data_IF_262572139386
#
_entry.id   IF_262572139386
#
_cell.length_a   1.000
_cell.length_b   1.000
_cell.length_c   1.000
_cell.angle_alpha   90.00
_cell.angle_beta   90.00
_cell.angle_gamma   90.00
#
_symmetry.space_group_name_H-M   'P 1'
#
loop_
_entity.id
_entity.type
_entity.pdbx_description
1 polymer ?
#
# COMPACT_ATOMS: atom_id res chain seq x y z
N UNK A 1 21.48 11.40 -50.65
CA UNK A 1 22.60 10.44 -49.80
C UNK A 1 22.57 11.24 -48.73
N UNK A 2 21.85 11.23 -48.02
CA UNK A 2 21.74 12.03 -46.40
C UNK A 2 20.81 11.20 -45.14
N UNK A 3 21.97 10.53 -44.61
CA UNK A 3 21.74 10.43 -43.52
C UNK A 3 21.35 11.10 -42.12
N UNK A 4 20.38 11.48 -41.63
CA UNK A 4 19.90 12.01 -40.75
C UNK A 4 19.28 11.48 -39.60
N UNK A 5 20.02 10.67 -38.70
CA UNK A 5 19.82 10.66 -37.41
C UNK A 5 18.27 10.27 -37.20
N UNK A 6 18.14 9.10 -37.04
CA UNK A 6 17.13 7.98 -35.71
C UNK A 6 17.49 9.17 -34.51
N UNK A 7 16.49 9.93 -34.52
CA UNK A 7 16.19 10.64 -33.02
C UNK A 7 15.68 9.19 -32.14
N UNK A 8 16.97 8.86 -31.75
CA UNK A 8 17.14 7.94 -30.63
C UNK A 8 15.69 8.24 -29.25
N UNK A 9 14.69 7.33 -29.73
CA UNK A 9 13.42 7.72 -28.52
C UNK A 9 14.41 7.26 -27.30
N UNK A 10 14.99 7.97 -26.60
CA UNK A 10 15.16 7.69 -25.35
C UNK A 10 13.99 7.28 -24.69
N UNK A 11 14.24 5.63 -24.27
CA UNK A 11 12.79 5.50 -23.58
C UNK A 11 13.04 6.12 -22.35
N UNK A 12 11.92 6.71 -22.22
CA UNK A 12 11.02 7.19 -21.00
C UNK A 12 10.92 5.74 -20.00
N UNK A 13 11.81 5.29 -19.76
CA UNK A 13 11.34 4.54 -18.24
C UNK A 13 11.33 5.34 -17.38
N UNK A 14 9.50 5.57 -17.79
CA UNK A 14 8.81 5.70 -16.97
C UNK A 14 8.95 5.33 -15.79
N UNK A 15 9.77 5.39 -14.34
CA UNK A 15 9.70 5.56 -13.24
C UNK A 15 8.33 5.42 -12.84
N UNK A 16 7.42 5.69 -13.19
CA UNK A 16 5.91 5.09 -12.91
C UNK A 16 5.79 4.87 -12.32
N UNK A 17 6.48 4.22 -10.59
CA UNK A 17 6.63 3.52 -9.73
C UNK A 17 4.70 3.36 -8.94
N UNK A 18 3.45 4.16 -9.85
CA UNK A 18 2.38 4.03 -9.56
C UNK A 18 2.12 4.89 -7.97
N UNK A 19 3.05 5.26 -7.71
CA UNK A 19 2.47 6.13 -6.44
C UNK A 19 2.07 7.75 -6.51
N UNK A 20 1.03 7.96 -5.72
CA UNK A 20 -0.20 8.88 -5.94
C UNK A 20 0.05 9.68 -4.61
N UNK A 21 -0.42 11.22 -4.09
CA UNK A 21 -0.09 11.76 -3.03
C UNK A 21 -2.09 12.26 -2.91
N UNK A 22 -2.34 11.91 -1.65
CA UNK A 22 -3.79 12.17 -1.28
C UNK A 22 -3.33 13.10 -0.12
N UNK A 23 -4.16 14.23 0.02
CA UNK A 23 -3.96 14.62 1.23
C UNK A 23 -2.50 14.51 1.92
N UNK A 24 -1.79 14.91 1.28
CA UNK A 24 -0.17 14.72 1.96
C UNK A 24 0.21 13.40 2.49
N UNK A 25 -0.55 12.13 1.90
CA UNK A 25 -0.11 10.49 2.55
C UNK A 25 0.34 10.14 0.93
N UNK A 26 1.48 9.67 0.57
CA UNK A 26 1.87 8.54 -0.81
C UNK A 26 1.06 7.39 -0.64
N UNK A 27 0.52 7.30 -1.49
CA UNK A 27 -0.33 5.80 -1.79
C UNK A 27 0.07 5.26 -2.97
N UNK A 28 -0.26 3.63 -3.00
CA UNK A 28 -0.08 3.18 -4.61
C UNK A 28 -1.44 2.58 -4.36
N UNK A 29 -1.90 2.90 -5.76
CA UNK A 29 -3.56 2.19 -6.12
C UNK A 29 -3.44 0.95 -5.72
N UNK A 30 -4.29 0.26 -5.72
CA UNK A 30 -4.67 -1.31 -5.40
C UNK A 30 -4.63 -2.32 -6.16
N UNK A 31 -4.94 -2.10 -7.20
CA UNK A 31 -4.68 -2.67 -8.97
C UNK A 31 -3.39 -2.28 -9.13
N UNK A 32 -2.51 -1.49 -9.27
CA UNK A 32 -0.94 -1.14 -9.30
C UNK A 32 -0.42 -2.12 -8.67
N UNK A 33 -0.92 -2.45 -7.54
CA UNK A 33 -0.04 -3.40 -6.06
C UNK A 33 -0.01 -4.64 -6.73
N UNK A 34 -1.35 -4.86 -6.82
CA UNK A 34 -2.33 -6.13 -6.85
C UNK A 34 -1.05 -7.33 -8.54
N UNK A 35 -1.17 -6.21 -9.42
CA UNK A 35 -0.50 -6.51 -10.87
C UNK A 35 1.11 -6.92 -10.41
N UNK A 36 1.51 -6.22 -9.45
CA UNK A 36 3.28 -6.04 -9.67
C UNK A 36 3.57 -7.50 -8.53
N UNK A 37 2.60 -7.61 -7.56
CA UNK A 37 3.12 -8.79 -6.88
C UNK A 37 2.36 -9.89 -7.78
N UNK A 38 1.42 -10.03 -8.88
CA UNK A 38 1.06 -10.65 -10.04
C UNK A 38 2.07 -11.39 -10.38
N UNK A 39 3.10 -10.05 -10.85
CA UNK A 39 4.22 -10.07 -12.16
C UNK A 39 5.55 -11.39 -10.94
N UNK A 40 5.62 -10.64 -9.38
CA UNK A 40 6.90 -11.35 -9.05
C UNK A 40 6.41 -12.67 -8.20
N UNK A 41 4.97 -12.87 -8.06
CA UNK A 41 4.34 -13.92 -7.58
C UNK A 41 3.84 -14.79 -8.14
N UNK A 42 4.41 -15.29 -9.82
CA UNK A 42 3.44 -16.18 -10.74
C UNK A 42 2.52 -17.11 -10.60
N UNK A 43 3.32 -17.87 -9.11
CA UNK A 43 2.20 -19.68 -8.78
C UNK A 43 1.24 -19.17 -7.63
N UNK A 44 1.37 -17.46 -7.31
CA UNK A 44 0.29 -17.33 -6.33
C UNK A 44 -0.95 -16.75 -6.77
N UNK A 45 -1.86 -17.33 -6.84
CA UNK A 45 -3.56 -16.57 -7.21
C UNK A 45 -3.46 -15.25 -7.21
N UNK A 46 -3.99 -14.81 -8.29
CA UNK A 46 -4.91 -13.32 -7.61
C UNK A 46 -5.21 -13.33 -6.32
N UNK A 47 -6.77 -14.08 -6.48
CA UNK A 47 -6.98 -14.29 -5.41
C UNK A 47 -6.39 -14.46 -3.55
N UNK A 48 -5.21 -14.97 -4.10
CA UNK A 48 -4.84 -15.01 -2.82
C UNK A 48 -3.76 -13.88 -2.10
N UNK A 49 -3.29 -13.19 -3.36
CA UNK A 49 -2.73 -11.89 -3.09
C UNK A 49 -3.54 -10.94 -2.57
N UNK A 50 -5.17 -10.57 -3.06
CA UNK A 50 -5.32 -9.88 -2.37
C UNK A 50 -6.30 -9.82 -1.48
N UNK A 51 -6.48 -11.61 -0.80
CA UNK A 51 -6.42 -11.75 0.28
C UNK A 51 -5.53 -11.07 1.30
N UNK A 52 -4.50 -11.54 0.86
CA UNK A 52 -3.36 -11.34 1.90
C UNK A 52 -3.05 -9.59 1.76
N UNK A 53 -3.18 -8.61 1.02
CA UNK A 53 -3.48 -7.47 1.16
C UNK A 53 -4.55 -6.90 1.81
N UNK A 54 -6.08 -7.61 1.98
CA UNK A 54 -7.11 -7.23 2.61
C UNK A 54 -7.11 -7.37 4.29
N UNK A 55 -5.70 -8.44 4.62
CA UNK A 55 -5.84 -8.68 6.23
C UNK A 55 -4.77 -8.20 6.56
N UNK A 56 -3.47 -7.52 5.83
CA UNK A 56 -2.56 -6.93 6.05
C UNK A 56 -3.34 -5.19 6.32
N UNK A 57 -4.01 -4.60 5.41
CA UNK A 57 -4.48 -3.32 5.08
C UNK A 57 -5.57 -3.24 6.60
N UNK A 58 -5.91 -4.40 7.12
CA UNK A 58 -7.42 -4.09 8.21
C UNK A 58 -6.15 -4.22 9.41
N UNK A 59 -4.67 -5.02 9.42
CA UNK A 59 -4.02 -4.64 10.69
C UNK A 59 -3.29 -3.95 10.44
N UNK A 60 -2.86 -3.05 9.54
CA UNK A 60 -2.04 -1.92 9.19
C UNK A 60 -2.82 -0.45 9.90
N UNK A 61 -4.22 -0.82 9.03
CA UNK A 61 -5.08 0.58 9.83
C UNK A 61 -5.38 -0.07 11.38
N UNK A 62 -4.95 -0.73 12.06
CA UNK A 62 -5.16 -2.04 12.85
C UNK A 62 -6.87 -1.92 13.03
N UNK A 63 -7.65 -1.78 12.21
CA UNK A 63 -8.59 -1.37 12.24
C UNK A 63 -9.13 -0.48 13.77
N UNK A 64 -8.33 0.99 13.34
CA UNK A 64 -7.85 1.11 14.85
C UNK A 64 -9.03 2.80 14.92
N UNK A 65 -9.59 2.58 16.07
CA UNK A 65 -10.14 3.65 16.22
C UNK A 65 -9.42 5.08 16.23
N UNK A 66 -9.39 6.36 16.14
CA UNK A 66 -9.30 7.66 15.80
C UNK A 66 -9.50 8.32 16.80
N UNK A 67 -10.65 8.10 17.79
CA UNK A 67 -11.08 8.34 19.25
C UNK A 67 -11.77 7.46 20.08
N UNK A 68 -11.15 7.23 21.36
CA UNK A 68 -11.39 5.77 22.11
C UNK A 68 -12.18 6.64 23.57
N UNK A 69 -13.46 6.24 23.82
CA UNK A 69 -13.75 6.79 25.10
C UNK A 69 -13.02 6.70 26.48
N UNK A 70 -12.84 7.91 26.83
CA UNK A 70 -12.85 8.05 28.47
C UNK A 70 -12.78 7.28 28.92
N UNK A 71 -13.53 6.64 29.35
CA UNK A 71 -14.14 5.42 30.10
C UNK A 71 -13.41 3.89 30.00
N UNK A 72 -12.96 3.69 28.33
CA UNK A 72 -11.72 3.02 28.23
C UNK A 72 -10.07 2.99 28.70
N UNK A 73 -10.22 4.51 29.00
CA UNK A 73 -8.94 4.97 29.54
C UNK A 73 -9.00 4.84 30.81
N UNK A 74 -10.01 4.42 31.70
CA UNK A 74 -10.17 4.54 33.22
C UNK A 74 -9.92 2.99 33.40
N UNK A 75 -10.91 2.20 33.04
CA UNK A 75 -10.55 0.97 33.21
C UNK A 75 -9.54 0.11 32.70
N UNK A 76 -8.59 0.38 31.63
CA UNK A 76 -7.57 0.71 31.71
C UNK A 76 -6.40 0.81 32.69
N UNK A 77 -6.60 2.07 32.87
CA UNK A 77 -5.93 2.76 34.05
C UNK A 77 -5.78 1.81 35.82
N UNK A 78 -7.36 1.47 35.90
CA UNK A 78 -7.68 -0.06 37.20
C UNK A 78 -7.16 -0.95 36.50
N UNK A 79 -6.58 -1.73 35.78
CA UNK A 79 -6.38 -2.76 35.64
C UNK A 79 -4.86 -3.25 35.44
N UNK A 80 -4.09 -1.94 35.50
CA UNK A 80 -2.99 -1.36 35.31
C UNK A 80 -2.70 -1.34 37.20
N UNK A 81 -3.46 -0.82 37.71
CA UNK A 81 -3.21 -0.10 39.40
C UNK A 81 -3.27 -1.09 40.06
N UNK A 82 -4.28 -2.05 39.86
CA UNK A 82 -4.11 -3.67 40.61
C UNK A 82 -3.01 -4.77 40.35
N UNK A 83 -1.64 -4.24 39.48
CA UNK A 83 -0.24 -5.05 39.36
C UNK A 83 0.95 -4.84 40.62
#
# INVERSE_FOLDING_TARGET
>A
METRSADAATPASSDDDGRVVIEGVEVVPFATVVSRLCIDYPTVSVTRIETIIMREWEAFTAGRPLVVPAALEDGVREMLDQR
#
